data_IF_563733156892
#
_entry.id   IF_563733156892
#
_cell.length_a   1.000
_cell.length_b   1.000
_cell.length_c   1.000
_cell.angle_alpha   90.00
_cell.angle_beta   90.00
_cell.angle_gamma   90.00
#
_symmetry.space_group_name_H-M   'P 1'
#
loop_
_entity.id
_entity.type
_entity.pdbx_description
1 polymer ?
#
# COMPACT_ATOMS: atom_id res chain seq x y z
N UNK A 1 4.79 -6.46 -1.64
CA UNK A 1 3.08 -6.56 -1.79
C UNK A 1 1.99 -7.02 -1.07
N UNK A 2 1.03 -6.91 -0.07
CA UNK A 2 0.31 -7.74 0.37
C UNK A 2 -1.47 -7.43 -0.15
N UNK A 3 -1.85 -8.28 -1.00
CA UNK A 3 -2.75 -8.42 -1.45
C UNK A 3 -3.77 -9.27 -1.39
N UNK A 4 -4.80 -9.29 -1.24
CA UNK A 4 -5.98 -9.92 -1.28
C UNK A 4 -6.38 -10.35 -2.41
N UNK A 5 -6.98 -11.73 -2.60
CA UNK A 5 -7.51 -12.49 -3.93
C UNK A 5 -8.67 -11.65 -5.30
N UNK A 6 -9.14 -10.44 -4.89
CA UNK A 6 -9.46 -9.55 -5.86
C UNK A 6 -8.42 -8.59 -6.29
N UNK A 7 -6.94 -8.94 -6.21
CA UNK A 7 -5.97 -7.56 -6.47
C UNK A 7 -5.73 -6.18 -6.00
N UNK A 8 -7.00 -6.33 -4.62
CA UNK A 8 -6.88 -4.74 -3.61
C UNK A 8 -5.79 -5.26 -2.71
N UNK A 9 -4.52 -4.14 -2.49
CA UNK A 9 -3.82 -4.62 -1.29
C UNK A 9 -2.79 -3.44 -0.85
N UNK A 10 -2.43 -3.51 -0.24
CA UNK A 10 -1.18 -2.08 0.05
C UNK A 10 0.14 -3.62 -0.66
N UNK A 11 1.00 -1.98 -1.63
CA UNK A 11 1.45 -2.39 -3.06
C UNK A 11 3.21 -2.96 -2.17
N UNK A 12 3.52 -1.91 -1.48
CA UNK A 12 4.53 -1.87 -0.65
C UNK A 12 4.53 -1.93 0.45
N UNK A 13 5.54 -2.65 1.79
CA UNK A 13 5.59 -2.12 2.74
C UNK A 13 6.80 -2.23 3.06
N UNK A 14 7.78 -0.80 3.82
CA UNK A 14 8.95 -0.67 4.08
C UNK A 14 9.48 -0.59 5.34
N UNK A 15 10.75 -1.28 5.94
CA UNK A 15 10.44 -1.48 7.17
C UNK A 15 11.92 -0.77 7.33
N UNK A 16 11.26 0.72 8.72
CA UNK A 16 12.20 1.60 8.84
C UNK A 16 13.32 1.08 9.61
N UNK A 17 14.15 1.99 10.06
CA UNK A 17 15.49 1.91 10.97
C UNK A 17 14.90 1.81 12.33
N UNK A 18 13.61 2.52 12.42
CA UNK A 18 13.16 2.68 13.38
C UNK A 18 12.03 1.42 14.07
N UNK A 19 12.48 0.55 13.12
CA UNK A 19 11.32 -0.48 13.58
C UNK A 19 9.76 0.20 12.47
N UNK A 20 9.74 1.11 12.50
CA UNK A 20 8.07 1.65 12.05
C UNK A 20 8.08 0.95 10.60
N UNK A 21 6.69 1.07 10.28
CA UNK A 21 6.33 0.56 8.75
C UNK A 21 5.73 1.32 7.78
N UNK A 22 6.45 2.25 7.09
CA UNK A 22 5.79 2.62 5.66
C UNK A 22 5.26 1.91 4.78
N UNK A 23 4.02 2.77 4.35
CA UNK A 23 2.53 2.04 3.92
C UNK A 23 2.91 2.67 2.14
N UNK A 24 2.73 1.94 0.94
CA UNK A 24 2.45 2.95 -0.15
C UNK A 24 1.64 1.62 -0.84
N UNK A 25 0.67 2.62 -1.78
CA UNK A 25 -0.10 2.26 -2.70
C UNK A 25 0.38 3.00 -4.03
N UNK A 26 0.79 2.26 -5.30
CA UNK A 26 1.76 2.46 -6.05
C UNK A 26 0.58 2.35 -7.86
N UNK A 27 0.43 3.40 -8.25
CA UNK A 27 -0.48 3.23 -9.20
C UNK A 27 0.66 3.35 -10.76
N UNK A 28 0.32 2.66 -11.89
CA UNK A 28 1.07 2.87 -13.10
C UNK A 28 -0.05 3.58 -13.49
N UNK A 29 0.26 4.47 -14.21
CA UNK A 29 -0.62 5.04 -14.95
C UNK A 29 -0.02 5.42 -16.59
N UNK A 30 -1.13 4.61 -17.96
CA UNK A 30 -0.23 4.25 -19.12
C UNK A 30 -0.85 5.43 -19.82
N UNK A 31 -2.07 6.07 -19.46
CA UNK A 31 -2.60 7.12 -20.58
C UNK A 31 -2.46 8.65 -20.08
N UNK A 32 -0.90 8.63 -19.06
CA UNK A 32 -0.70 10.53 -18.84
C UNK A 32 -1.62 10.88 -17.68
N UNK A 33 -2.94 10.30 -17.36
CA UNK A 33 -3.98 10.49 -16.22
C UNK A 33 -3.71 9.44 -15.43
N UNK A 34 -3.40 10.50 -14.31
CA UNK A 34 -4.13 9.96 -12.35
C UNK A 34 -5.31 9.90 -12.82
N UNK A 35 -4.85 7.95 -12.12
CA UNK A 35 -6.36 7.73 -11.88
C UNK A 35 -6.64 7.92 -10.30
N UNK A 36 -7.59 8.48 -9.96
CA UNK A 36 -8.39 9.13 -8.76
C UNK A 36 -8.50 7.58 -8.14
N UNK A 37 -7.82 8.45 -6.45
CA UNK A 37 -7.98 7.35 -5.76
C UNK A 37 -9.46 6.88 -5.29
N UNK A 38 -9.78 5.84 -5.30
CA UNK A 38 -10.89 4.80 -5.42
C UNK A 38 -11.71 5.59 -3.77
N UNK A 39 -12.83 5.51 -3.62
CA UNK A 39 -13.54 6.25 -2.01
C UNK A 39 -13.17 5.86 -1.08
N UNK A 40 -11.95 3.94 -0.95
CA UNK A 40 -11.77 3.54 -0.05
C UNK A 40 -10.42 3.69 0.18
N UNK A 41 -9.83 4.53 -0.58
CA UNK A 41 -8.36 5.36 -0.52
C UNK A 41 -8.24 6.32 -0.31
N UNK A 42 -9.80 6.90 0.17
CA UNK A 42 -9.67 8.51 0.90
C UNK A 42 -9.38 8.45 3.00
N UNK A 43 -8.93 7.40 2.64
CA UNK A 43 -8.47 7.20 4.40
C UNK A 43 -7.73 6.02 4.30
N UNK A 44 -5.99 6.54 4.34
CA UNK A 44 -5.34 5.49 3.97
C UNK A 44 -5.52 4.65 5.99
N UNK A 45 -5.68 5.07 6.46
CA UNK A 45 -5.59 4.17 7.75
C UNK A 45 -7.18 3.09 8.08
N UNK A 46 -8.05 3.34 7.41
CA UNK A 46 -9.23 2.39 7.34
C UNK A 46 -8.56 1.37 6.18
N UNK A 47 -8.04 1.97 5.23
CA UNK A 47 -7.78 0.97 4.02
C UNK A 47 -6.48 -0.07 4.94
N UNK A 48 -5.76 -0.03 5.52
CA UNK A 48 -4.35 -0.61 5.62
C UNK A 48 -5.09 -1.63 6.76
N UNK A 49 -5.59 -0.90 7.87
CA UNK A 49 -6.28 -1.70 8.95
C UNK A 49 -7.28 -2.85 7.98
N UNK A 50 -8.06 -2.32 7.16
CA UNK A 50 -9.16 -3.49 6.25
C UNK A 50 -7.84 -4.64 5.60
N UNK A 51 -7.04 -3.88 5.24
CA UNK A 51 -6.49 -5.26 4.51
C UNK A 51 -5.37 -6.25 5.74
N UNK A 52 -4.93 -5.59 6.80
CA UNK A 52 -4.47 -6.47 7.79
C UNK A 52 -5.26 -7.27 8.70
N UNK A 53 -6.22 -6.94 8.62
CA UNK A 53 -7.49 -7.47 9.39
C UNK A 53 -7.06 -8.82 9.39
N UNK A 54 -7.39 -9.74 10.46
CA UNK A 54 -7.57 -11.00 11.19
C UNK A 54 -8.14 -12.07 10.40
N UNK A 55 -9.09 -11.28 9.57
CA UNK A 55 -9.80 -12.35 8.29
C UNK A 55 -9.41 -12.16 6.93
N UNK A 56 -8.55 -11.35 7.04
CA UNK A 56 -7.81 -10.92 5.13
C UNK A 56 -6.05 -11.30 5.73
N UNK A 57 -5.07 -10.54 5.76
CA UNK A 57 -4.05 -10.91 5.67
C UNK A 57 -3.38 -11.27 7.09
N UNK A 58 -3.98 -11.02 7.88
CA UNK A 58 -3.61 -11.25 9.68
C UNK A 58 -4.01 -12.77 9.82
N UNK A 59 -4.24 -13.43 8.51
CA UNK A 59 -4.75 -15.23 8.66
C UNK A 59 -3.54 -15.64 8.38
N UNK A 60 -2.35 -14.87 8.10
CA UNK A 60 -0.90 -14.95 6.92
C UNK A 60 -1.49 -15.41 5.32
N UNK A 61 -0.14 -15.50 4.89
CA UNK A 61 -0.44 -15.10 2.98
C UNK A 61 0.22 -13.83 2.35
N UNK A 62 0.09 -14.03 1.50
CA UNK A 62 0.18 -12.72 0.82
C UNK A 62 1.94 -12.32 1.12
N UNK A 63 2.55 -13.18 1.45
CA UNK A 63 3.81 -13.09 1.63
C UNK A 63 4.52 -12.65 3.15
N UNK A 64 3.43 -12.77 3.75
CA UNK A 64 3.34 -11.91 5.24
C UNK A 64 3.12 -13.41 6.30
N UNK A 65 3.56 -13.45 7.28
CA UNK A 65 2.76 -14.16 8.52
C UNK A 65 1.95 -13.40 9.74
N UNK A 66 0.83 -13.97 9.98
CA UNK A 66 0.19 -13.50 10.91
C UNK A 66 0.26 -12.75 12.23
N UNK A 67 1.83 -12.77 12.71
CA UNK A 67 2.48 -12.30 13.64
C UNK A 67 2.86 -10.62 12.65
N UNK A 68 3.50 -11.05 11.64
CA UNK A 68 3.69 -9.71 11.18
C UNK A 68 3.03 -8.84 10.61
N UNK A 69 1.86 -9.59 10.03
CA UNK A 69 0.42 -8.79 9.84
C UNK A 69 -0.06 -7.50 10.84
N UNK A 70 -0.39 -8.63 11.95
CA UNK A 70 -0.57 -7.99 13.50
C UNK A 70 0.52 -6.78 13.76
N UNK A 71 1.57 -7.13 13.90
CA UNK A 71 2.61 -5.71 13.88
C UNK A 71 2.13 -4.60 13.36
N UNK A 72 2.02 -4.87 12.19
CA UNK A 72 1.70 -3.60 10.83
C UNK A 72 0.29 -3.07 11.07
N UNK A 73 -0.69 -4.27 11.83
CA UNK A 73 -1.84 -3.37 12.03
C UNK A 73 -1.80 -2.51 12.86
N UNK A 74 -1.09 -2.35 13.82
CA UNK A 74 -0.83 -0.89 15.47
C UNK A 74 -0.51 -0.35 14.75
N UNK A 75 -1.25 0.67 14.92
CA UNK A 75 -0.98 2.11 14.46
C UNK A 75 0.54 2.87 15.03
N UNK A 76 0.91 2.60 16.33
CA UNK A 76 2.02 2.95 16.94
C UNK A 76 3.02 2.40 16.28
N UNK A 77 3.43 1.63 15.36
CA UNK A 77 4.11 0.88 14.45
C UNK A 77 4.24 1.34 13.05
N UNK A 78 3.28 2.61 12.92
CA UNK A 78 3.13 3.29 11.40
C UNK A 78 4.41 4.55 11.20
N UNK A 79 4.78 4.62 10.35
CA UNK A 79 5.41 5.57 9.38
C UNK A 79 4.82 6.16 8.65
N UNK A 80 5.21 6.80 7.22
CA UNK A 80 4.65 7.39 6.22
C UNK A 80 3.71 6.03 5.48
N UNK A 81 2.33 6.92 5.40
CA UNK A 81 1.28 6.75 4.04
C UNK A 81 1.70 7.21 2.97
N UNK A 82 2.35 6.84 1.88
CA UNK A 82 2.08 7.54 0.48
C UNK A 82 1.47 7.23 -0.50
N UNK A 83 0.87 7.65 -1.50
CA UNK A 83 0.60 7.29 -2.82
C UNK A 83 2.17 7.60 -3.45
N UNK A 84 2.32 6.13 -4.95
CA UNK A 84 3.52 6.52 -6.00
C UNK A 84 2.63 6.81 -7.06
N UNK A 85 2.54 7.24 -7.69
CA UNK A 85 1.99 7.21 -9.18
C UNK A 85 2.83 7.27 -10.27
N UNK A 86 3.32 5.94 -10.69
CA UNK A 86 4.03 6.22 -12.04
C UNK A 86 3.87 6.42 -13.34
N UNK A 87 4.35 6.84 -14.31
CA UNK A 87 3.63 7.46 -15.43
C UNK A 87 4.69 6.62 -16.41
N UNK A 88 4.11 5.94 -17.46
CA UNK A 88 4.36 5.09 -18.42
C UNK A 88 3.99 5.29 -19.71
N UNK A 89 5.42 5.96 -20.46
CA UNK A 89 4.61 6.00 -21.65
C UNK A 89 5.75 5.68 -23.08
N UNK A 90 5.18 5.38 -24.04
CA UNK A 90 5.71 4.39 -24.94
C UNK A 90 6.79 2.95 -24.29
N UNK A 91 6.10 2.48 -23.39
CA UNK A 91 6.85 1.28 -22.59
C UNK A 91 8.54 1.85 -21.97
N UNK A 92 8.49 3.30 -21.59
CA UNK A 92 9.40 3.65 -20.96
C UNK A 92 8.68 4.61 -19.59
N UNK A 93 9.89 4.59 -18.71
CA UNK A 93 9.24 5.80 -17.47
C UNK A 93 9.58 6.52 -17.92
N UNK A 94 8.28 7.57 -17.88
CA UNK A 94 8.55 8.80 -18.17
C UNK A 94 8.11 9.88 -17.27
N UNK A 95 8.00 9.62 -15.33
CA UNK A 95 7.74 10.21 -14.66
C UNK A 95 7.42 9.91 -13.14
N UNK A 96 7.68 9.80 -11.80
CA UNK A 96 6.98 9.57 -10.54
C UNK A 96 6.42 10.83 -9.99
N UNK A 97 5.36 11.02 -9.72
CA UNK A 97 4.89 11.49 -8.14
C UNK A 97 4.92 11.11 -6.71
N UNK A 98 4.99 11.48 -6.12
CA UNK A 98 4.85 11.11 -4.84
C UNK A 98 3.81 11.78 -4.11
N UNK A 99 2.95 11.44 -3.06
CA UNK A 99 2.08 12.14 -2.39
C UNK A 99 1.59 11.64 -0.93
N UNK A 100 0.83 12.18 -0.59
CA UNK A 100 0.57 11.93 0.77
C UNK A 100 -0.62 11.05 0.84
N UNK A 101 -0.93 9.75 1.46
CA UNK A 101 -2.11 8.54 1.28
C UNK A 101 -3.02 9.03 2.30
#
# INVERSE_FOLDING_TARGET
AVQNGSNHGIDLVGMRKDGKFDFFEVKTNTTGKVSPLSVRQVDSFRFIKGILDPQKAGKGGWGISSGEAQKMADPNNWGDTRIIDIFIKNGKLDKVLTSQW
#
